data_IF_527040882297
#
_entry.id   IF_527040882297
#
_cell.length_a   1.000
_cell.length_b   1.000
_cell.length_c   1.000
_cell.angle_alpha   90.00
_cell.angle_beta   90.00
_cell.angle_gamma   90.00
#
_symmetry.space_group_name_H-M   'P 1'
#
loop_
_entity.id
_entity.type
_entity.pdbx_description
1 polymer ?
#
# COMPACT_ATOMS: atom_id res chain seq x y z
N UNK A 1 -4.86 -26.56 7.56
CA UNK A 1 -5.82 -25.99 7.96
C UNK A 1 -5.31 -24.80 7.34
N UNK A 2 -6.18 -23.62 7.04
CA UNK A 2 -5.83 -22.24 6.52
C UNK A 2 -5.50 -21.39 7.44
N UNK A 3 -4.18 -20.70 7.29
CA UNK A 3 -3.85 -19.57 8.71
C UNK A 3 -4.98 -19.18 8.98
N UNK A 4 -4.90 -18.17 10.10
CA UNK A 4 -5.70 -17.41 10.46
C UNK A 4 -5.74 -16.03 9.75
N UNK A 5 -4.79 -15.61 8.75
CA UNK A 5 -4.80 -14.73 7.89
C UNK A 5 -5.79 -14.63 6.59
N UNK A 6 -5.51 -16.31 6.39
CA UNK A 6 -6.15 -16.73 5.22
C UNK A 6 -7.62 -17.07 5.78
N UNK A 7 -8.12 -17.34 6.76
CA UNK A 7 -9.21 -17.24 7.57
C UNK A 7 -10.03 -15.43 7.13
N UNK A 8 -9.34 -14.80 7.73
CA UNK A 8 -9.12 -13.34 7.51
C UNK A 8 -9.48 -13.02 6.24
N UNK A 9 -9.06 -13.27 5.16
CA UNK A 9 -9.08 -12.79 3.91
C UNK A 9 -10.63 -13.07 3.78
N UNK A 10 -10.53 -14.91 3.67
CA UNK A 10 -11.78 -15.31 3.51
C UNK A 10 -12.67 -14.41 3.90
N UNK A 11 -13.09 -13.73 5.26
CA UNK A 11 -14.20 -12.70 5.81
C UNK A 11 -13.99 -12.17 4.81
N UNK A 12 -13.27 -10.89 4.91
CA UNK A 12 -13.53 -9.76 4.17
C UNK A 12 -13.63 -9.92 2.86
N UNK A 13 -12.81 -11.05 1.91
CA UNK A 13 -13.93 -10.77 0.85
C UNK A 13 -15.29 -11.49 0.91
N UNK A 14 -15.89 -12.21 2.05
CA UNK A 14 -17.24 -12.04 1.71
C UNK A 14 -18.34 -10.89 2.22
N UNK A 15 -17.15 -10.38 3.31
CA UNK A 15 -18.07 -8.80 3.93
C UNK A 15 -18.13 -8.01 2.47
N UNK A 16 -17.22 -7.75 1.35
CA UNK A 16 -17.08 -7.00 0.46
C UNK A 16 -18.15 -7.48 -0.86
N UNK A 17 -18.20 -9.08 -0.79
CA UNK A 17 -19.38 -9.11 -1.26
C UNK A 17 -21.09 -8.59 -0.76
N UNK A 18 -20.98 -8.97 0.28
CA UNK A 18 -22.02 -8.19 0.70
C UNK A 18 -22.18 -7.10 0.61
N UNK A 19 -21.31 -6.39 1.10
CA UNK A 19 -21.45 -4.93 0.57
C UNK A 19 -20.15 -4.05 0.39
N UNK A 20 -20.39 -3.74 -1.01
CA UNK A 20 -19.33 -3.04 -2.10
C UNK A 20 -18.61 -1.82 -1.64
N UNK A 21 -19.13 -0.84 -1.05
CA UNK A 21 -19.35 0.12 -0.12
C UNK A 21 -18.51 -0.02 1.19
N UNK A 22 -18.24 -1.15 1.19
CA UNK A 22 -16.99 -1.01 3.09
C UNK A 22 -15.85 -1.16 2.11
N UNK A 23 -15.33 -0.02 2.14
CA UNK A 23 -13.60 0.41 1.91
C UNK A 23 -13.19 -0.41 2.66
N UNK A 24 -13.18 -0.48 3.97
CA UNK A 24 -12.25 -0.48 5.26
C UNK A 24 -12.17 -2.61 5.16
N UNK A 25 -13.09 -2.76 4.79
CA UNK A 25 -12.93 -4.61 4.48
C UNK A 25 -11.86 -4.88 3.23
N UNK A 26 -12.05 -3.97 2.27
CA UNK A 26 -11.11 -4.17 1.03
C UNK A 26 -9.32 -3.95 1.39
N UNK A 27 -9.71 -2.58 2.03
CA UNK A 27 -8.33 -1.66 2.69
C UNK A 27 -8.00 -2.87 3.43
N UNK A 28 -8.53 -3.93 4.48
CA UNK A 28 -8.27 -5.01 5.46
C UNK A 28 -7.20 -5.79 5.13
N UNK A 29 -8.00 -6.86 3.31
CA UNK A 29 -7.90 -7.27 2.73
C UNK A 29 -6.48 -7.39 1.97
N UNK A 30 -6.18 -5.89 1.37
CA UNK A 30 -5.18 -5.82 0.66
C UNK A 30 -4.05 -5.66 1.89
N UNK A 31 -4.29 -5.21 2.89
CA UNK A 31 -2.81 -5.03 4.14
C UNK A 31 -2.47 -6.63 4.48
N UNK A 32 -3.70 -7.30 5.23
CA UNK A 32 -3.76 -9.56 4.93
C UNK A 32 -2.62 -9.88 3.84
N UNK A 33 -3.31 -9.53 2.70
CA UNK A 33 -2.53 -10.04 1.26
C UNK A 33 -1.22 -9.29 0.88
N UNK A 34 -1.04 -8.22 1.38
CA UNK A 34 0.12 -7.81 0.95
C UNK A 34 1.13 -7.68 2.14
N UNK A 35 1.53 -7.94 3.22
CA UNK A 35 2.10 -7.70 4.27
C UNK A 35 1.83 -9.29 5.40
N UNK A 36 0.97 -9.78 5.39
CA UNK A 36 1.55 -11.41 5.67
C UNK A 36 1.35 -12.28 4.90
N UNK A 37 0.69 -12.03 3.59
CA UNK A 37 0.63 -13.52 3.03
C UNK A 37 1.70 -13.34 1.80
N UNK A 38 2.75 -12.48 1.91
CA UNK A 38 2.78 -12.31 0.16
C UNK A 38 2.60 -12.04 -0.92
N UNK A 39 0.95 -11.80 -0.60
CA UNK A 39 0.19 -12.07 -2.35
C UNK A 39 0.11 -10.40 -2.86
N UNK A 40 1.31 -10.41 -3.31
CA UNK A 40 1.82 -8.87 -3.36
C UNK A 40 0.48 -8.33 -4.70
N UNK A 41 0.74 -8.67 -5.67
CA UNK A 41 -0.80 -8.73 -6.68
C UNK A 41 -2.07 -8.49 -6.51
N UNK A 42 -2.31 -9.30 -5.48
CA UNK A 42 -3.84 -9.20 -5.06
C UNK A 42 -3.95 -8.09 -3.91
N UNK A 43 -2.92 -7.91 -3.37
CA UNK A 43 -3.06 -6.23 -2.43
C UNK A 43 -3.25 -5.39 -3.27
N UNK A 44 -2.11 -5.15 -4.53
CA UNK A 44 -2.35 -4.22 -4.96
C UNK A 44 -3.41 -3.86 -6.31
N UNK A 45 -4.18 -4.94 -6.09
CA UNK A 45 -5.46 -4.89 -6.98
C UNK A 45 -6.70 -4.44 -6.50
N UNK A 46 -6.61 -4.75 -4.97
CA UNK A 46 -7.55 -4.29 -4.15
C UNK A 46 -7.11 -2.48 -3.76
N UNK A 47 -6.04 -2.46 -3.60
CA UNK A 47 -5.49 -1.11 -3.55
C UNK A 47 -5.76 0.05 -4.56
N UNK A 48 -5.15 -0.58 -5.76
CA UNK A 48 -5.62 0.30 -6.78
C UNK A 48 -7.32 0.83 -7.22
N UNK A 49 -8.24 -0.20 -6.66
CA UNK A 49 -10.03 0.10 -7.35
C UNK A 49 -10.08 0.73 -5.86
N UNK A 50 -9.67 0.55 -4.72
CA UNK A 50 -9.54 1.53 -3.77
C UNK A 50 -9.55 3.21 -4.15
N UNK A 51 -8.18 3.79 -4.74
CA UNK A 51 -8.03 4.89 -5.27
C UNK A 51 -8.32 5.43 -6.52
N UNK A 52 -9.23 4.23 -7.14
CA UNK A 52 -9.94 4.63 -8.43
C UNK A 52 -11.10 5.16 -8.18
N UNK A 53 -11.78 4.55 -7.11
CA UNK A 53 -13.19 5.33 -6.32
C UNK A 53 -12.98 6.64 -5.49
N UNK A 54 -11.74 6.61 -4.81
CA UNK A 54 -11.30 7.40 -4.25
C UNK A 54 -9.93 7.76 -3.76
N UNK A 55 -9.61 8.61 -5.39
CA UNK A 55 -7.84 9.14 -5.13
C UNK A 55 -7.25 9.59 -3.95
N UNK A 56 -8.10 10.33 -2.99
CA UNK A 56 -7.79 11.04 -1.71
C UNK A 56 -7.55 9.92 -1.02
N UNK A 57 -8.11 8.46 -1.05
CA UNK A 57 -8.11 8.39 0.37
C UNK A 57 -6.97 7.37 0.70
N UNK A 58 -6.15 8.31 1.68
CA UNK A 58 -4.94 8.15 2.52
C UNK A 58 -4.33 7.05 2.64
N UNK A 59 -5.42 6.19 3.68
CA UNK A 59 -5.07 4.93 4.30
C UNK A 59 -4.27 3.53 2.89
N UNK A 60 -5.35 3.34 2.33
CA UNK A 60 -5.16 2.91 0.59
C UNK A 60 -3.83 3.30 0.41
N UNK A 61 -3.72 4.47 -0.19
CA UNK A 61 -2.20 5.24 -0.59
C UNK A 61 -0.91 4.94 0.34
N UNK A 62 -0.91 5.21 1.81
CA UNK A 62 -0.05 5.00 2.50
C UNK A 62 0.47 3.16 2.37
N UNK A 63 -0.37 2.47 2.15
CA UNK A 63 -0.83 1.41 2.23
C UNK A 63 0.06 0.40 1.01
N UNK A 64 -0.59 1.22 -0.34
CA UNK A 64 -0.05 1.03 -1.12
C UNK A 64 1.76 1.12 -2.19
N UNK A 65 1.70 2.25 -1.28
CA UNK A 65 3.51 2.60 -1.30
C UNK A 65 4.25 1.82 -0.53
N UNK A 66 3.53 1.30 1.14
CA UNK A 66 4.89 0.45 1.73
C UNK A 66 4.57 -0.69 1.49
N UNK A 67 4.19 -1.56 0.80
CA UNK A 67 3.63 -2.97 0.21
C UNK A 67 4.67 -2.39 -1.30
N UNK A 68 4.34 -1.99 -2.37
CA UNK A 68 5.18 -1.37 -3.46
C UNK A 68 7.26 -1.19 -2.96
N UNK A 69 7.40 -0.43 -1.51
CA UNK A 69 8.78 -0.59 -0.73
C UNK A 69 9.22 -2.15 -0.81
N UNK A 70 8.40 -3.02 -0.09
CA UNK A 70 8.39 -4.20 0.10
C UNK A 70 8.85 -4.85 -0.86
N UNK A 71 7.49 -5.02 -2.02
CA UNK A 71 8.16 -5.18 -3.26
C UNK A 71 9.24 -4.88 -4.43
N UNK A 72 10.15 -3.88 -4.21
CA UNK A 72 10.83 -3.34 -4.59
C UNK A 72 10.67 -2.25 -5.69
N UNK A 73 9.56 -2.27 -5.78
CA UNK A 73 8.98 -1.24 -6.89
C UNK A 73 9.02 0.46 -6.46
N UNK A 74 10.35 0.93 -6.13
CA UNK A 74 10.70 1.68 -5.20
C UNK A 74 10.35 3.12 -5.86
N UNK A 75 10.19 3.42 -7.15
CA UNK A 75 9.54 4.64 -7.76
C UNK A 75 8.16 5.05 -7.46
N UNK A 76 7.45 3.77 -7.46
CA UNK A 76 5.99 3.54 -7.20
C UNK A 76 5.78 4.00 -6.27
N UNK A 77 6.29 3.48 -4.82
CA UNK A 77 6.57 3.48 -3.61
C UNK A 77 6.68 4.94 -3.14
N UNK A 78 7.49 5.53 -3.61
CA UNK A 78 7.93 7.04 -3.55
C UNK A 78 6.74 8.08 -3.89
N UNK A 79 6.27 8.01 -5.35
CA UNK A 79 5.44 8.64 -5.67
C UNK A 79 4.00 8.64 -4.54
N UNK A 80 3.57 7.35 -4.33
CA UNK A 80 2.34 7.41 -3.52
C UNK A 80 2.93 7.72 -2.11
N UNK A 81 3.93 7.91 -1.66
CA UNK A 81 4.17 8.06 -0.08
C UNK A 81 4.57 9.83 -0.22
N UNK A 82 4.75 10.36 -1.13
CA UNK A 82 4.83 11.72 -1.31
C UNK A 82 3.60 12.23 -1.63
N UNK A 83 2.57 11.69 -2.54
CA UNK A 83 0.99 11.89 -2.62
C UNK A 83 0.16 11.85 -1.38
N UNK A 84 1.09 10.75 -0.57
CA UNK A 84 0.13 10.71 0.95
C UNK A 84 0.32 12.12 1.80
N UNK A 85 1.79 12.45 1.82
CA UNK A 85 2.21 13.29 2.57
C UNK A 85 2.16 14.63 2.41
N UNK A 86 1.45 15.01 0.89
CA UNK A 86 1.11 16.31 0.52
C UNK A 86 -0.54 16.35 1.24
N UNK A 87 -1.01 15.73 1.77
CA UNK A 87 -2.51 15.56 2.57
C UNK A 87 -1.94 15.77 3.91
N UNK A 88 -2.68 16.94 3.88
CA UNK A 88 -2.69 17.88 5.24
C UNK A 88 -2.87 17.58 6.59
N UNK A 89 -4.39 16.52 6.28
CA UNK A 89 -5.25 16.15 6.84
C UNK A 89 -4.95 15.00 7.67
N UNK A 90 -4.15 14.09 6.60
CA UNK A 90 -3.68 12.86 7.35
C UNK A 90 -2.33 13.13 7.86
N UNK A 91 -2.56 12.55 9.32
CA UNK A 91 -1.06 12.46 10.13
C UNK A 91 -0.53 11.24 10.75
N UNK A 92 -1.38 10.52 10.31
CA UNK A 92 -0.77 9.28 11.26
C UNK A 92 0.09 8.65 10.40
N UNK A 93 1.21 7.81 10.66
CA UNK A 93 2.31 7.30 10.21
C UNK A 93 2.72 8.37 9.08
N UNK A 94 2.69 9.45 9.30
CA UNK A 94 3.46 10.59 8.79
C UNK A 94 4.91 10.50 9.16
N UNK A 95 5.73 10.62 10.12
CA UNK A 95 6.78 10.58 10.63
C UNK A 95 7.54 9.08 9.60
N UNK A 96 6.34 8.11 9.61
CA UNK A 96 7.22 6.79 9.02
C UNK A 96 7.43 6.96 7.93
N UNK A 97 6.28 7.49 7.33
CA UNK A 97 6.11 7.97 5.96
C UNK A 97 7.34 8.77 4.77
N UNK A 98 7.83 10.00 5.99
CA UNK A 98 8.64 10.79 5.59
C UNK A 98 10.26 9.92 6.03
N UNK A 99 10.52 8.98 7.05
CA UNK A 99 11.59 7.98 6.86
C UNK A 99 12.03 7.67 5.48
N UNK A 100 10.69 6.85 5.37
CA UNK A 100 10.52 5.53 3.88
C UNK A 100 11.06 6.88 3.05
N UNK A 101 10.13 7.59 2.49
CA UNK A 101 11.16 8.52 1.54
C UNK A 101 11.77 8.79 1.20
N UNK A 102 12.81 9.65 2.28
CA UNK A 102 14.26 9.80 2.47
C UNK A 102 14.99 8.60 2.15
N UNK A 103 14.71 7.36 2.47
CA UNK A 103 15.27 6.21 2.09
C UNK A 103 14.88 5.41 0.74
N UNK A 104 13.81 5.92 -0.16
CA UNK A 104 13.77 5.92 -1.42
C UNK A 104 14.02 6.44 -2.44
N UNK A 105 14.76 7.89 -1.70
CA UNK A 105 15.03 9.16 -2.71
C UNK A 105 16.55 8.84 -2.74
N UNK A 106 17.46 8.09 -1.88
CA UNK A 106 18.92 8.00 -1.38
C UNK A 106 19.13 6.71 -2.53
N UNK A 107 18.12 5.41 -1.94
CA UNK A 107 17.81 4.16 -3.22
C UNK A 107 17.99 4.30 -4.01
N UNK A 108 17.12 5.50 -5.09
CA UNK A 108 16.60 5.62 -6.22
C UNK A 108 18.20 6.61 -6.84
N UNK A 109 18.68 7.48 -6.09
CA UNK A 109 20.12 8.23 -6.44
C UNK A 109 21.07 7.09 -6.63
N UNK A 110 21.13 6.16 -5.85
CA UNK A 110 22.56 5.26 -5.83
C UNK A 110 22.42 4.62 -7.60
N UNK A 111 21.05 3.52 -7.59
CA UNK A 111 20.89 2.84 -8.54
C UNK A 111 20.57 3.97 -10.06
N UNK A 112 20.35 5.24 -10.04
CA UNK A 112 20.59 6.10 -10.93
C UNK A 112 22.15 6.52 -11.36
N UNK A 113 22.94 6.73 -10.32
CA UNK A 113 24.44 6.80 -10.85
C UNK A 113 24.94 5.73 -10.60
N UNK A 114 25.06 4.03 -10.30
CA UNK A 114 25.19 2.71 -11.41
C UNK A 114 25.05 2.42 -12.41
N UNK A 115 23.56 3.20 -12.87
CA UNK A 115 23.50 2.96 -14.30
C UNK A 115 24.43 3.80 -14.86
N UNK A 116 25.10 5.09 -14.85
CA UNK A 116 25.42 6.15 -15.24
C UNK A 116 27.15 5.41 -15.36
N UNK A 117 27.56 5.17 -14.86
CA UNK A 117 29.14 4.78 -14.35
C UNK A 117 29.24 3.28 -16.08
#
# INVERSE_FOLDING_TARGET
MPSEYERAVHYFTRAYAVDPTFRMARLSRAILLGRELGRTREALADLDALLAEDPDFAPARLNRGLILQEDGRYREALHDLEQYLAQPDWRDHRQEAQRIVALLREILAEMDDEMRG
#
